data_IF_281549833750
#
_entry.id   IF_281549833750
#
_cell.length_a   1.000
_cell.length_b   1.000
_cell.length_c   1.000
_cell.angle_alpha   90.00
_cell.angle_beta   90.00
_cell.angle_gamma   90.00
#
_symmetry.space_group_name_H-M   'P 1'
#
loop_
_entity.id
_entity.type
_entity.pdbx_description
1 polymer ?
#
# COMPACT_ATOMS: atom_id res chain seq x y z
N UNK A 1 46.97 -55.32 -23.49
CA UNK A 1 45.96 -53.90 -24.57
C UNK A 1 45.83 -52.82 -23.71
N UNK A 2 46.68 -52.33 -23.05
CA UNK A 2 47.48 -51.47 -23.15
C UNK A 2 47.39 -50.06 -24.58
N UNK A 3 47.44 -48.67 -24.32
CA UNK A 3 48.04 -47.87 -25.21
C UNK A 3 47.25 -46.88 -24.60
N UNK A 4 47.63 -45.85 -23.57
CA UNK A 4 49.29 -45.00 -23.43
C UNK A 4 49.25 -44.25 -24.94
N UNK A 5 49.01 -42.73 -23.85
CA UNK A 5 50.07 -41.36 -24.42
C UNK A 5 49.36 -40.12 -23.93
N UNK A 6 49.32 -39.65 -22.69
CA UNK A 6 50.77 -38.79 -21.98
C UNK A 6 50.88 -38.05 -22.88
N UNK A 7 50.80 -36.51 -22.30
CA UNK A 7 51.99 -35.66 -22.19
C UNK A 7 51.75 -34.53 -21.88
N UNK A 8 51.71 -33.99 -20.33
CA UNK A 8 52.84 -32.71 -20.06
C UNK A 8 52.97 -31.80 -21.30
N UNK A 9 53.78 -30.31 -20.45
CA UNK A 9 53.92 -28.96 -19.61
C UNK A 9 53.69 -28.03 -19.85
N UNK A 10 53.84 -27.48 -18.88
CA UNK A 10 54.90 -26.45 -17.97
C UNK A 10 54.60 -24.92 -17.44
N UNK A 11 54.17 -24.93 -16.47
CA UNK A 11 54.95 -24.73 -15.03
C UNK A 11 55.97 -23.16 -15.15
N UNK A 12 56.00 -22.81 -14.13
CA UNK A 12 56.41 -21.60 -13.56
C UNK A 12 55.69 -19.89 -13.82
N UNK A 13 55.87 -19.14 -13.23
CA UNK A 13 56.95 -18.42 -11.62
C UNK A 13 55.96 -17.27 -11.00
N UNK A 14 56.48 -17.53 -10.02
CA UNK A 14 55.87 -15.81 -9.10
C UNK A 14 56.85 -14.51 -9.44
N UNK A 15 55.72 -13.53 -9.05
CA UNK A 15 56.46 -12.24 -8.73
C UNK A 15 55.20 -11.52 -8.24
N UNK A 16 56.29 -11.22 -6.43
CA UNK A 16 55.82 -10.34 -5.38
C UNK A 16 55.14 -9.26 -6.59
N UNK A 17 54.04 -7.93 -6.17
CA UNK A 17 54.77 -6.97 -6.11
C UNK A 17 53.26 -6.08 -5.57
N UNK A 18 53.84 -6.03 -3.63
CA UNK A 18 53.00 -4.43 -3.01
C UNK A 18 53.20 -3.54 -4.15
N UNK A 19 51.49 -2.75 -4.36
CA UNK A 19 51.66 -1.44 -4.76
C UNK A 19 50.69 -0.68 -3.66
N UNK A 20 51.67 0.25 -2.55
CA UNK A 20 51.13 0.86 -1.70
C UNK A 20 50.90 2.30 -2.92
N UNK A 21 49.88 2.88 -2.90
CA UNK A 21 49.97 4.72 -3.30
C UNK A 21 48.73 4.90 -2.45
N UNK A 22 48.34 5.78 -1.12
CA UNK A 22 48.74 6.91 -0.58
C UNK A 22 47.70 7.60 -1.31
N UNK A 23 46.75 7.72 -0.43
CA UNK A 23 45.90 8.83 -0.12
C UNK A 23 46.39 10.03 -0.04
N UNK A 24 45.90 11.06 -0.47
CA UNK A 24 45.93 12.99 -0.38
C UNK A 24 45.60 12.90 1.22
N UNK A 25 46.45 13.89 1.74
CA UNK A 25 46.60 14.61 3.01
C UNK A 25 45.93 15.91 2.47
N UNK A 26 44.22 15.93 2.90
CA UNK A 26 43.52 16.70 2.67
C UNK A 26 44.29 17.68 3.83
N UNK A 27 44.63 18.98 3.31
CA UNK A 27 45.46 19.92 4.56
C UNK A 27 44.94 21.06 4.79
N UNK A 28 44.43 21.09 6.03
CA UNK A 28 43.58 22.29 6.60
C UNK A 28 43.71 23.38 7.15
N UNK A 29 43.33 24.78 6.59
CA UNK A 29 44.32 25.74 6.89
C UNK A 29 44.09 26.19 8.89
N UNK A 30 45.23 26.47 9.41
CA UNK A 30 45.14 26.96 10.50
C UNK A 30 44.70 28.52 10.68
N UNK A 31 43.34 28.56 10.86
CA UNK A 31 43.20 29.99 11.24
C UNK A 31 43.38 29.96 13.22
N UNK A 32 44.03 30.63 13.82
CA UNK A 32 44.18 31.76 15.03
C UNK A 32 43.43 31.02 15.95
N UNK A 33 44.01 30.52 17.51
CA UNK A 33 43.38 30.57 18.73
C UNK A 33 43.70 31.89 19.16
N UNK A 34 42.78 32.80 19.69
CA UNK A 34 42.89 33.77 20.78
C UNK A 34 41.91 32.76 21.83
N UNK A 35 42.28 33.17 23.14
CA UNK A 35 41.49 32.36 24.11
C UNK A 35 40.90 33.52 25.19
N UNK A 36 40.33 32.98 25.97
CA UNK A 36 39.94 33.87 26.92
C UNK A 36 38.31 34.55 26.74
N UNK A 37 37.19 34.28 27.19
CA UNK A 37 36.95 34.38 28.73
C UNK A 37 35.29 33.27 28.97
N UNK A 38 35.90 33.13 30.45
CA UNK A 38 34.88 32.72 31.46
C UNK A 38 33.73 33.79 31.35
N UNK A 39 32.61 33.27 31.40
CA UNK A 39 31.12 34.54 31.89
C UNK A 39 30.13 33.46 32.50
N UNK A 40 29.68 33.53 33.79
CA UNK A 40 28.53 33.19 34.15
C UNK A 40 27.47 32.61 33.38
N UNK A 41 26.99 31.33 34.03
CA UNK A 41 25.93 30.62 34.58
C UNK A 41 25.11 31.91 34.91
N UNK A 42 23.67 32.40 33.95
CA UNK A 42 22.75 33.36 34.22
C UNK A 42 21.11 31.88 34.18
N UNK A 43 20.56 31.88 34.93
CA UNK A 43 19.51 30.83 34.31
C UNK A 43 18.67 32.02 33.85
N UNK A 44 18.14 31.33 32.70
CA UNK A 44 17.04 31.85 31.49
C UNK A 44 16.11 30.33 31.85
N UNK A 45 14.94 30.34 32.22
CA UNK A 45 14.15 29.50 32.16
C UNK A 45 14.01 29.49 30.44
N UNK A 46 14.28 28.41 29.86
CA UNK A 46 13.65 28.03 28.54
C UNK A 46 12.01 27.67 28.91
N UNK A 47 11.06 28.63 28.35
CA UNK A 47 9.57 28.13 28.12
C UNK A 47 9.94 27.00 27.22
N UNK A 48 9.66 25.67 27.66
CA UNK A 48 9.15 24.02 26.99
C UNK A 48 8.86 24.74 25.68
N UNK A 49 9.33 24.73 24.83
CA UNK A 49 9.39 24.76 23.26
C UNK A 49 8.27 24.08 23.13
N UNK A 50 6.83 24.09 22.73
CA UNK A 50 5.69 23.46 22.58
C UNK A 50 5.98 22.99 21.65
N UNK A 51 6.44 21.77 21.91
CA UNK A 51 6.53 20.74 20.50
C UNK A 51 5.20 20.93 19.56
N UNK A 52 5.87 22.22 18.46
CA UNK A 52 4.07 21.70 17.98
C UNK A 52 4.65 20.60 16.32
N UNK A 53 3.69 19.43 17.14
CA UNK A 53 3.84 18.42 16.59
C UNK A 53 2.79 18.90 15.51
N UNK A 54 3.72 18.80 14.62
CA UNK A 54 2.90 18.80 13.06
C UNK A 54 1.55 17.98 12.75
N UNK A 55 0.68 18.47 11.85
CA UNK A 55 -0.60 17.65 11.96
C UNK A 55 -0.15 16.09 11.26
N UNK A 56 -0.73 15.15 12.16
CA UNK A 56 -0.73 13.70 11.71
C UNK A 56 -0.79 13.24 10.05
N UNK A 57 -1.27 13.98 9.33
CA UNK A 57 -1.71 13.96 7.94
C UNK A 57 -0.69 13.58 6.90
N UNK A 58 0.21 13.96 7.26
CA UNK A 58 2.02 14.38 5.93
C UNK A 58 2.54 13.22 6.26
N UNK A 59 2.86 12.32 7.03
CA UNK A 59 3.49 11.32 7.19
C UNK A 59 2.63 10.15 6.84
N UNK A 60 1.31 10.08 6.29
CA UNK A 60 0.45 8.75 5.94
C UNK A 60 0.70 8.27 5.05
N UNK A 61 1.19 9.10 3.86
CA UNK A 61 1.75 8.24 2.91
C UNK A 61 2.69 6.81 2.54
N UNK A 62 3.62 6.72 3.92
CA UNK A 62 5.00 5.66 3.64
C UNK A 62 4.06 4.33 5.24
N UNK A 63 3.70 4.96 6.35
CA UNK A 63 3.27 4.47 7.63
C UNK A 63 1.43 4.02 7.04
N UNK A 64 1.53 3.00 6.28
CA UNK A 64 -0.03 2.74 6.39
C UNK A 64 -0.31 3.02 7.83
N UNK A 65 -2.14 3.42 7.88
CA UNK A 65 -2.92 3.34 8.80
C UNK A 65 -2.50 2.23 10.03
N UNK A 66 -2.58 2.42 11.05
CA UNK A 66 -2.72 1.46 12.08
C UNK A 66 -4.13 0.68 12.17
N UNK A 67 -3.71 -0.20 12.26
CA UNK A 67 -4.09 -1.56 12.15
C UNK A 67 -5.86 -2.22 12.76
N UNK A 68 -5.79 -1.01 13.75
CA UNK A 68 -6.87 -1.22 14.55
C UNK A 68 -8.22 -0.57 14.35
N UNK A 69 -8.28 1.17 13.65
CA UNK A 69 -9.27 1.80 13.81
C UNK A 69 -10.27 1.99 12.46
N UNK A 70 -10.51 0.36 12.26
CA UNK A 70 -11.92 -0.02 11.67
C UNK A 70 -12.91 0.34 12.30
N UNK A 71 -13.96 1.05 11.56
CA UNK A 71 -15.86 1.42 11.77
C UNK A 71 -16.34 0.44 10.97
N UNK A 72 -17.12 -0.22 12.07
CA UNK A 72 -18.44 -0.93 10.86
C UNK A 72 -19.15 0.01 10.35
N UNK A 73 -19.82 -0.14 9.43
CA UNK A 73 -20.85 0.38 8.08
C UNK A 73 -22.03 -0.96 8.23
N UNK A 74 -23.17 -0.47 8.62
CA UNK A 74 -24.50 -1.28 8.15
C UNK A 74 -24.22 -2.39 9.30
N UNK A 75 -25.46 -3.21 8.91
CA UNK A 75 -25.00 -4.38 9.63
C UNK A 75 -24.72 -5.91 8.87
N UNK A 76 -24.54 -5.85 8.00
CA UNK A 76 -23.99 -6.55 6.49
C UNK A 76 -22.30 -7.14 7.16
N UNK A 77 -21.62 -6.44 8.06
CA UNK A 77 -20.59 -6.67 8.52
C UNK A 77 -19.13 -6.43 7.75
N UNK A 78 -19.66 -5.11 7.02
CA UNK A 78 -18.81 -3.96 6.30
C UNK A 78 -18.12 -3.29 7.23
N UNK A 79 -16.64 -3.35 7.13
CA UNK A 79 -15.82 -2.44 7.98
C UNK A 79 -15.02 -1.92 7.04
N UNK A 80 -14.33 -0.28 7.15
CA UNK A 80 -13.57 0.46 6.55
C UNK A 80 -12.94 1.53 7.28
N UNK A 81 -11.60 1.87 7.29
CA UNK A 81 -10.78 2.81 7.81
C UNK A 81 -10.80 4.23 6.97
N UNK A 82 -11.44 5.51 7.51
CA UNK A 82 -10.89 6.87 6.79
C UNK A 82 -9.82 7.09 6.48
N UNK A 83 -9.17 7.30 5.62
CA UNK A 83 -7.26 7.74 5.70
C UNK A 83 -7.70 9.30 5.04
N UNK A 84 -8.20 9.24 4.16
CA UNK A 84 -8.26 11.09 3.98
C UNK A 84 -9.78 11.46 4.03
N UNK A 85 -10.20 12.09 4.59
CA UNK A 85 -11.78 12.77 4.46
C UNK A 85 -11.76 14.10 3.08
N UNK A 86 -12.38 13.56 2.29
CA UNK A 86 -12.31 14.59 0.82
C UNK A 86 -13.25 15.66 1.58
N UNK A 87 -13.09 17.11 0.63
CA UNK A 87 -13.52 18.53 0.66
C UNK A 87 -14.89 18.73 -0.03
N UNK A 88 -15.14 17.75 -1.37
CA UNK A 88 -15.57 17.95 -2.68
C UNK A 88 -17.33 17.60 -1.93
N UNK A 89 -17.99 17.73 -3.79
CA UNK A 89 -19.28 16.53 -3.56
C UNK A 89 -19.45 15.08 -2.57
N UNK A 90 -20.60 14.87 -1.97
CA UNK A 90 -20.64 14.13 -1.47
C UNK A 90 -21.46 12.62 -2.25
N UNK A 91 -21.06 11.89 -2.38
CA UNK A 91 -21.56 10.37 -2.82
C UNK A 91 -22.62 9.88 -2.32
N UNK A 92 -23.79 10.33 -2.89
CA UNK A 92 -24.86 9.43 -2.20
C UNK A 92 -25.80 8.64 -3.31
N UNK A 93 -26.50 7.98 -3.19
CA UNK A 93 -27.21 7.48 -3.76
C UNK A 93 -28.17 8.00 -5.19
N UNK A 94 -27.76 7.02 -5.96
CA UNK A 94 -28.24 8.44 -7.54
C UNK A 94 -27.24 8.39 -7.93
N UNK A 95 -25.99 9.38 -7.31
CA UNK A 95 -24.80 9.98 -8.23
C UNK A 95 -24.10 9.15 -8.70
N UNK A 96 -23.24 9.59 -9.59
CA UNK A 96 -22.17 8.75 -10.97
C UNK A 96 -20.66 9.12 -10.10
N UNK A 97 -20.67 8.52 -9.73
CA UNK A 97 -19.19 8.57 -9.11
C UNK A 97 -17.90 7.79 -9.51
N UNK A 98 -16.53 8.51 -9.59
CA UNK A 98 -15.43 8.24 -10.15
C UNK A 98 -14.60 7.61 -9.20
N UNK A 99 -14.14 6.49 -9.57
CA UNK A 99 -12.80 5.73 -8.38
C UNK A 99 -11.86 5.26 -9.14
N UNK A 100 -10.32 5.64 -8.25
CA UNK A 100 -9.14 5.12 -8.73
C UNK A 100 -9.76 3.56 -7.58
N UNK A 101 -8.69 2.43 -7.66
CA UNK A 101 -9.39 1.38 -6.40
C UNK A 101 -7.82 0.60 -6.50
N UNK A 102 -7.88 -0.45 -5.52
CA UNK A 102 -6.91 -1.85 -5.73
C UNK A 102 -7.27 -2.70 -4.34
N UNK A 103 -7.72 -4.13 -5.48
CA UNK A 103 -8.18 -4.85 -4.67
C UNK A 103 -6.89 -6.16 -3.92
N UNK A 104 -7.30 -6.42 -2.88
CA UNK A 104 -6.31 -7.32 -2.07
C UNK A 104 -7.33 -8.54 -1.66
N UNK A 105 -6.87 -9.75 -2.04
CA UNK A 105 -7.45 -11.00 -0.97
C UNK A 105 -6.93 -10.90 0.53
N UNK A 106 -7.81 -10.88 1.52
CA UNK A 106 -7.52 -11.18 3.12
C UNK A 106 -6.81 -11.92 2.80
N UNK A 107 -7.02 -13.73 2.33
CA UNK A 107 -6.29 -14.72 1.96
C UNK A 107 -5.37 -14.39 1.61
N UNK A 108 -4.74 -15.35 1.15
CA UNK A 108 -3.42 -15.68 0.58
C UNK A 108 -2.56 -14.65 0.46
N UNK A 109 -1.84 -14.12 1.60
CA UNK A 109 -1.31 -13.34 2.50
C UNK A 109 -1.43 -11.94 1.82
N UNK A 110 -2.42 -11.43 1.29
CA UNK A 110 -2.79 -10.31 1.28
C UNK A 110 -2.34 -9.64 -1.28
N UNK A 111 -2.85 -10.89 -1.01
CA UNK A 111 -2.33 -11.12 -3.14
C UNK A 111 -3.26 -10.05 -3.95
N UNK A 112 -2.69 -8.96 -4.34
CA UNK A 112 -3.35 -7.83 -4.86
C UNK A 112 -4.18 -8.69 -6.76
N UNK A 113 -5.77 -8.40 -6.10
CA UNK A 113 -6.11 -9.39 -7.76
C UNK A 113 -6.21 -8.11 -8.91
N UNK A 114 -6.14 -7.24 -8.54
CA UNK A 114 -6.74 -5.60 -9.26
C UNK A 114 -6.21 -4.66 -8.64
N UNK A 115 -6.04 -3.60 -9.81
CA UNK A 115 -5.60 -2.01 -9.84
C UNK A 115 -6.16 -1.17 -10.79
N UNK A 116 -6.64 -0.38 -10.59
CA UNK A 116 -6.54 1.04 -11.24
C UNK A 116 -6.70 1.94 -10.26
N UNK A 117 -5.40 2.35 -10.40
CA UNK A 117 -4.87 3.54 -9.58
C UNK A 117 -3.77 4.50 -10.68
N UNK A 118 -3.36 4.29 -11.80
CA UNK A 118 -3.22 5.28 -12.30
C UNK A 118 -3.78 6.37 -12.66
N UNK A 119 -3.26 7.51 -13.48
CA UNK A 119 -3.83 8.38 -13.24
C UNK A 119 -5.30 8.69 -14.26
N UNK A 120 -4.82 7.55 -15.18
CA UNK A 120 -6.18 7.84 -16.44
C UNK A 120 -6.66 6.20 -16.24
N UNK A 121 -6.99 5.38 -15.17
CA UNK A 121 -7.92 4.31 -14.75
C UNK A 121 -8.83 5.03 -13.59
N UNK A 122 -10.10 4.96 -13.83
CA UNK A 122 -11.24 5.48 -13.20
C UNK A 122 -12.02 4.37 -13.62
N UNK A 123 -12.58 4.06 -12.46
CA UNK A 123 -14.29 3.11 -12.66
C UNK A 123 -15.20 4.12 -12.53
N UNK A 124 -16.00 3.85 -13.52
CA UNK A 124 -17.14 4.64 -13.15
C UNK A 124 -18.31 3.84 -13.32
N UNK A 125 -19.53 4.40 -12.14
CA UNK A 125 -20.35 3.59 -11.76
C UNK A 125 -21.43 4.14 -11.13
N UNK A 126 -22.67 4.09 -11.34
CA UNK A 126 -23.52 5.07 -10.10
C UNK A 126 -24.29 4.28 -8.96
N UNK A 127 -24.15 5.10 -8.01
CA UNK A 127 -24.61 4.41 -6.76
C UNK A 127 -25.73 4.44 -6.27
N UNK A 128 -25.96 2.62 -6.04
CA UNK A 128 -27.17 1.88 -6.12
C UNK A 128 -27.69 1.26 -7.68
N UNK A 129 -26.66 1.26 -8.41
CA UNK A 129 -27.34 0.61 -10.05
C UNK A 129 -27.33 -0.85 -9.89
N UNK A 130 -26.66 -1.68 -8.60
CA UNK A 130 -26.10 -3.09 -8.57
C UNK A 130 -24.79 -3.38 -9.88
N UNK A 131 -23.82 -2.38 -10.08
CA UNK A 131 -23.24 -2.93 -11.23
C UNK A 131 -22.15 -2.95 -10.61
N UNK A 132 -21.78 -3.26 -9.31
CA UNK A 132 -20.96 -3.05 -8.36
C UNK A 132 -20.66 -3.84 -7.26
N UNK A 133 -20.13 -4.51 -6.80
CA UNK A 133 -20.16 -5.54 -5.19
C UNK A 133 -20.69 -4.34 -4.26
N UNK A 134 -21.81 -5.06 -3.45
CA UNK A 134 -22.56 -4.61 -2.59
C UNK A 134 -22.26 -3.94 -1.31
N UNK A 135 -20.54 -4.21 -1.14
CA UNK A 135 -20.20 -3.84 -0.17
C UNK A 135 -19.15 -2.23 -0.77
N UNK A 136 -19.29 -2.50 -1.78
CA UNK A 136 -18.44 -1.09 -2.41
C UNK A 136 -19.79 0.13 -2.12
N UNK A 137 -20.55 -0.38 -3.10
CA UNK A 137 -21.76 0.43 -3.16
C UNK A 137 -22.68 1.07 -2.32
N UNK A 138 -22.45 0.30 -0.53
CA UNK A 138 -22.43 1.08 0.30
C UNK A 138 -21.35 1.53 1.16
N UNK A 139 -20.13 1.08 1.46
CA UNK A 139 -18.92 1.69 1.46
C UNK A 139 -18.78 3.21 0.92
N UNK A 140 -19.42 3.33 -0.37
CA UNK A 140 -18.82 4.93 -1.17
C UNK A 140 -20.16 6.11 -0.76
N UNK A 141 -21.03 5.05 0.18
CA UNK A 141 -22.00 6.51 0.41
C UNK A 141 -21.79 7.26 1.57
N UNK A 142 -21.53 8.56 1.55
CA UNK A 142 -20.85 9.37 2.50
C UNK A 142 -19.35 9.72 2.57
N UNK A 143 -19.00 9.43 1.16
CA UNK A 143 -17.06 9.63 0.76
C UNK A 143 -18.14 10.90 0.38
N UNK A 144 -16.80 12.12 0.32
CA UNK A 144 -16.57 13.00 -0.21
C UNK A 144 -15.37 12.83 -1.28
N UNK A 145 -16.33 13.55 -2.19
CA UNK A 145 -14.54 13.87 -3.41
C UNK A 145 -13.34 14.63 -2.78
N UNK A 146 -12.51 13.16 -3.57
CA UNK A 146 -10.75 13.48 -2.91
C UNK A 146 -10.67 12.40 -1.47
N UNK A 147 -11.57 11.89 -1.12
CA UNK A 147 -11.39 10.76 0.26
C UNK A 147 -11.06 9.62 -0.17
N UNK A 148 -10.04 9.22 0.70
CA UNK A 148 -9.51 7.85 0.75
C UNK A 148 -9.92 6.94 1.90
N UNK A 149 -10.80 5.89 1.75
CA UNK A 149 -10.78 4.69 2.82
C UNK A 149 -10.39 3.33 2.30
N UNK A 150 -10.46 2.43 2.87
CA UNK A 150 -9.76 0.48 2.76
C UNK A 150 -11.20 0.63 3.45
N UNK A 151 -11.57 -0.67 2.87
CA UNK A 151 -12.63 -1.21 3.24
C UNK A 151 -12.50 -2.67 3.22
N UNK A 152 -13.06 -3.36 4.26
CA UNK A 152 -13.17 -4.91 4.66
C UNK A 152 -14.20 -5.27 4.34
N UNK A 153 -14.20 -5.82 2.80
CA UNK A 153 -15.59 -6.33 2.44
C UNK A 153 -15.45 -8.24 2.79
N UNK A 154 -16.46 -8.44 3.42
CA UNK A 154 -16.83 -9.90 3.82
C UNK A 154 -17.48 -10.42 2.70
N UNK A 155 -17.69 -11.73 2.40
CA UNK A 155 -18.04 -12.75 1.30
C UNK A 155 -19.45 -12.50 1.05
N UNK A 156 -20.56 -12.01 1.94
CA UNK A 156 -21.78 -11.98 1.56
C UNK A 156 -22.24 -10.43 0.45
N UNK A 157 -21.22 -9.48 0.48
CA UNK A 157 -21.50 -8.06 -0.17
C UNK A 157 -20.20 -8.00 -0.60
N UNK A 158 -19.06 -9.38 -1.03
CA UNK A 158 -17.96 -8.98 -2.15
C UNK A 158 -18.68 -9.72 -3.54
N UNK A 159 -17.93 -10.26 -4.20
CA UNK A 159 -18.16 -10.99 -5.12
C UNK A 159 -18.94 -12.69 -4.99
N UNK A 160 -19.78 -12.17 -5.78
CA UNK A 160 -20.89 -13.51 -5.83
C UNK A 160 -20.87 -14.52 -7.06
N UNK A 161 -20.84 -15.88 -6.89
CA UNK A 161 -20.82 -16.77 -8.16
C UNK A 161 -21.78 -16.47 -9.14
N UNK A 162 -21.23 -16.66 -10.41
CA UNK A 162 -22.37 -15.99 -11.65
C UNK A 162 -22.44 -14.65 -11.92
N UNK A 163 -21.99 -13.66 -11.02
CA UNK A 163 -22.16 -12.33 -11.60
C UNK A 163 -20.84 -11.62 -11.64
N UNK A 164 -20.91 -10.43 -12.50
CA UNK A 164 -19.57 -10.09 -13.01
C UNK A 164 -19.61 -8.48 -12.28
N UNK A 165 -19.17 -8.44 -11.38
CA UNK A 165 -19.65 -7.57 -10.37
C UNK A 165 -17.95 -6.34 -10.24
N UNK A 166 -18.18 -4.72 -10.24
CA UNK A 166 -16.97 -4.13 -10.58
C UNK A 166 -16.72 -3.72 -9.20
N UNK A 167 -15.52 -3.41 -8.61
CA UNK A 167 -14.17 -3.76 -9.70
C UNK A 167 -13.89 -4.83 -9.70
N UNK A 168 -13.40 -4.97 -11.16
CA UNK A 168 -12.58 -6.53 -11.92
C UNK A 168 -11.25 -6.24 -12.04
N UNK A 169 -10.38 -7.19 -12.25
CA UNK A 169 -9.00 -6.77 -12.58
C UNK A 169 -9.04 -7.07 -14.45
N UNK A 170 -8.72 -6.17 -14.93
CA UNK A 170 -8.70 -6.26 -16.83
C UNK A 170 -7.88 -7.21 -17.53
N UNK A 171 -7.07 -7.93 -16.59
CA UNK A 171 -6.85 -9.21 -17.32
C UNK A 171 -7.31 -10.55 -16.66
N UNK A 172 -7.77 -11.28 -17.88
CA UNK A 172 -8.68 -12.27 -17.47
C UNK A 172 -7.79 -13.78 -16.97
N UNK A 173 -6.36 -13.79 -16.68
CA UNK A 173 -5.91 -14.53 -15.84
C UNK A 173 -6.00 -14.38 -14.30
N UNK A 174 -5.66 -12.93 -13.93
CA UNK A 174 -5.50 -12.40 -12.41
C UNK A 174 -7.81 -12.62 -12.19
N UNK A 175 -8.40 -12.02 -13.22
CA UNK A 175 -10.12 -12.84 -12.96
C UNK A 175 -10.24 -13.72 -12.61
N UNK A 176 -9.94 -14.84 -13.42
CA UNK A 176 -9.91 -16.28 -13.13
C UNK A 176 -9.25 -17.15 -11.68
N UNK A 177 -7.84 -16.31 -11.39
CA UNK A 177 -7.23 -15.95 -10.20
C UNK A 177 -8.11 -15.60 -9.19
N UNK A 178 -8.94 -14.74 -9.38
CA UNK A 178 -9.99 -14.27 -8.25
C UNK A 178 -10.91 -15.41 -7.92
N UNK A 179 -11.40 -15.32 -8.93
CA UNK A 179 -12.58 -16.70 -8.77
C UNK A 179 -12.43 -18.07 -7.91
N UNK A 180 -11.24 -17.95 -8.80
CA UNK A 180 -11.35 -19.94 -8.05
C UNK A 180 -10.30 -19.55 -6.77
N UNK A 181 -10.18 -18.37 -6.34
CA UNK A 181 -9.52 -18.29 -5.01
C UNK A 181 -10.95 -18.08 -3.63
N UNK A 182 -11.57 -17.05 -4.21
CA UNK A 182 -12.84 -16.76 -3.34
C UNK A 182 -13.53 -17.97 -3.59
N UNK A 183 -14.32 -19.03 -4.55
CA UNK A 183 -15.14 -20.05 -4.52
C UNK A 183 -14.57 -21.48 -4.96
N UNK A 184 -13.64 -21.10 -4.20
CA UNK A 184 -12.77 -22.49 -3.90
C UNK A 184 -13.53 -23.45 -3.22
N UNK A 185 -14.43 -24.43 -3.44
CA UNK A 185 -15.43 -25.11 -3.10
C UNK A 185 -14.56 -26.47 -1.83
N UNK A 186 -13.52 -26.60 -2.57
CA UNK A 186 -12.94 -27.76 -0.80
C UNK A 186 -12.59 -26.80 0.31
N UNK A 187 -11.68 -25.60 -0.06
CA UNK A 187 -11.66 -25.00 1.24
C UNK A 187 -12.76 -24.41 1.80
N UNK A 188 -13.86 -24.06 1.02
CA UNK A 188 -15.12 -23.83 1.39
C UNK A 188 -15.62 -25.11 2.66
N UNK A 189 -15.49 -25.95 1.77
CA UNK A 189 -16.35 -26.62 2.98
C UNK A 189 -15.04 -27.40 4.27
N UNK A 190 -14.16 -26.76 4.12
CA UNK A 190 -13.22 -26.74 5.25
C UNK A 190 -13.41 -25.63 6.20
N UNK A 191 -14.19 -24.94 6.24
CA UNK A 191 -14.80 -23.97 6.99
C UNK A 191 -13.59 -22.83 6.73
N UNK A 192 -13.45 -22.69 5.58
CA UNK A 192 -12.49 -21.49 4.90
C UNK A 192 -13.27 -20.57 4.46
N UNK A 193 -14.58 -20.40 4.24
CA UNK A 193 -15.43 -19.66 3.87
C UNK A 193 -15.39 -18.28 3.85
N UNK A 194 -15.08 -17.84 5.08
CA UNK A 194 -15.46 -16.44 5.92
C UNK A 194 -14.38 -15.61 4.89
N UNK A 195 -13.04 -16.42 5.30
CA UNK A 195 -11.86 -15.75 5.36
C UNK A 195 -11.51 -15.46 3.62
N UNK A 196 -11.75 -16.95 2.59
CA UNK A 196 -11.56 -16.38 1.28
C UNK A 196 -12.52 -15.69 0.69
N UNK A 197 -13.32 -15.27 0.70
CA UNK A 197 -14.61 -14.25 0.61
C UNK A 197 -14.03 -12.78 0.55
N UNK A 198 -13.23 -12.85 1.87
CA UNK A 198 -13.37 -11.28 2.84
C UNK A 198 -12.21 -10.76 1.61
N UNK A 199 -12.44 -9.69 1.45
CA UNK A 199 -11.46 -8.86 -0.04
C UNK A 199 -10.98 -7.65 1.04
N UNK A 200 -9.98 -7.05 0.62
CA UNK A 200 -9.55 -5.20 1.19
C UNK A 200 -9.66 -4.60 -0.19
N UNK A 201 -10.44 -3.51 -0.18
CA UNK A 201 -10.27 -2.65 -1.42
C UNK A 201 -9.98 -1.21 -0.80
N UNK A 202 -8.76 -0.60 -1.15
CA UNK A 202 -8.99 0.63 -1.27
C UNK A 202 -9.22 1.48 -2.32
N UNK A 203 -9.48 2.58 -1.69
CA UNK A 203 -10.58 3.55 -2.72
C UNK A 203 -10.25 4.83 -2.43
N UNK A 204 -10.25 5.56 -3.94
CA UNK A 204 -10.09 7.20 -3.74
C UNK A 204 -10.94 7.42 -4.63
N UNK A 205 -12.05 8.42 -4.25
CA UNK A 205 -12.94 9.28 -4.89
C UNK A 205 -12.84 9.98 -5.30
N UNK A 206 -12.41 9.94 -6.70
CA UNK A 206 -11.90 11.36 -7.36
C UNK A 206 -12.84 12.26 -7.84
N UNK A 207 -14.03 11.72 -8.16
CA UNK A 207 -15.10 12.71 -8.56
C UNK A 207 -16.57 12.48 -8.23
N UNK A 208 -17.16 13.13 -7.66
CA UNK A 208 -19.44 12.79 -7.35
C UNK A 208 -19.68 13.81 -8.65
N UNK A 209 -20.85 13.46 -9.36
CA UNK A 209 -21.54 13.89 -10.28
C UNK A 209 -22.86 13.81 -9.69
N UNK A 210 -23.15 14.48 -9.27
CA UNK A 210 -25.20 14.24 -8.87
C UNK A 210 -26.22 14.39 -9.77
#
# INVERSE_FOLDING_TARGET
MDRRARCLAAAAGALLLRAALEAPSFVAPAWRRRPLMAALAAGLSLPAAAEERLPKGERALEDGPPADDWQALGSRGLKFIELRTGKGAEANEGSTVRVQWSGRLFSKQGWSYGRCNDPDCELRFKVGDGSTIAGLDEGIRGMREGGYRRFMIPPPIAYQEGQELQPLPNRDDMKRRLYSTVFNKVRIANGEGSTLGTIILDVVLKRVVV
#
